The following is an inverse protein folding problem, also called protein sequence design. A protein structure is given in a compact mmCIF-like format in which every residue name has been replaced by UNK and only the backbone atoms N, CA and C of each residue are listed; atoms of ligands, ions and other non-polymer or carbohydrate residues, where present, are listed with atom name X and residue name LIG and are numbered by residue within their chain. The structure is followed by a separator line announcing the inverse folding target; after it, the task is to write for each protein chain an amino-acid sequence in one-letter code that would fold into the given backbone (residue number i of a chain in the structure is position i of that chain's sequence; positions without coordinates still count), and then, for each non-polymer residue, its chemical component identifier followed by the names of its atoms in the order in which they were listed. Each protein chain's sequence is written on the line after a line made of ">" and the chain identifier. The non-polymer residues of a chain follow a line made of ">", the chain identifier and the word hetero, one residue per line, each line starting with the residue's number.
data_IF_438036363078
#
_entry.id   IF_438036363078
#
_cell.length_a   1.000
_cell.length_b   1.000
_cell.length_c   1.000
_cell.angle_alpha   90.00
_cell.angle_beta   90.00
_cell.angle_gamma   90.00
#
_symmetry.space_group_name_H-M   'P 1'
#
loop_
_entity.id
_entity.type
_entity.pdbx_description
1 polymer ?
#
# COMPACT_ATOMS: atom_id res chain seq x y z
N UNK A 1 11.34 -18.26 9.88
CA UNK A 1 10.91 -17.76 8.44
C UNK A 1 9.76 -17.76 7.65
N UNK A 2 8.33 -17.53 8.38
CA UNK A 2 7.25 -18.00 7.97
C UNK A 2 6.06 -16.45 7.48
N UNK A 3 7.25 -15.60 7.42
CA UNK A 3 5.75 -13.81 7.57
C UNK A 3 5.99 -13.42 6.39
N UNK A 4 7.56 -13.83 5.36
CA UNK A 4 7.76 -12.80 4.51
C UNK A 4 6.76 -13.21 2.79
N UNK A 5 6.20 -14.18 3.17
CA UNK A 5 5.23 -14.83 2.09
C UNK A 5 3.57 -14.14 2.06
N UNK A 6 3.36 -13.95 3.06
CA UNK A 6 2.22 -13.31 3.34
C UNK A 6 1.56 -12.62 2.45
N UNK A 7 2.52 -11.55 1.96
CA UNK A 7 1.86 -10.54 1.10
C UNK A 7 1.36 -11.14 -0.25
N UNK A 8 2.65 -12.24 -0.99
CA UNK A 8 2.13 -12.68 -2.23
C UNK A 8 1.19 -13.96 -1.55
N UNK A 9 0.69 -14.01 -0.70
CA UNK A 9 -0.69 -14.98 -0.61
C UNK A 9 -1.98 -14.33 -0.39
N UNK A 10 -1.76 -12.87 0.11
CA UNK A 10 -3.16 -11.94 0.35
C UNK A 10 -3.15 -11.51 -1.64
N UNK A 11 -2.20 -11.10 -2.43
CA UNK A 11 -2.56 -10.70 -3.50
C UNK A 11 -2.91 -12.27 -4.17
N UNK A 12 -2.57 -13.11 -4.58
CA UNK A 12 -3.24 -14.63 -4.83
C UNK A 12 -4.34 -14.71 -4.80
N UNK A 13 -4.72 -14.74 -3.57
CA UNK A 13 -6.48 -14.42 -3.06
C UNK A 13 -7.30 -13.82 -3.76
N UNK A 14 -6.71 -12.18 -3.60
CA UNK A 14 -7.35 -10.99 -4.40
C UNK A 14 -7.46 -11.78 -5.61
N UNK A 15 -6.31 -11.90 -6.74
CA UNK A 15 -6.46 -12.52 -7.62
C UNK A 15 -7.89 -13.26 -8.18
N UNK A 16 -7.82 -14.55 -7.15
CA UNK A 16 -9.03 -15.56 -7.60
C UNK A 16 -10.41 -14.99 -7.43
N UNK A 17 -10.33 -14.23 -5.79
CA UNK A 17 -11.45 -13.47 -6.27
C UNK A 17 -12.17 -12.46 -7.20
N UNK A 18 -11.20 -11.65 -7.51
CA UNK A 18 -11.50 -10.87 -8.96
C UNK A 18 -11.75 -12.24 -10.43
N UNK A 19 -11.17 -13.16 -10.50
CA UNK A 19 -11.53 -14.29 -11.27
C UNK A 19 -12.61 -14.77 -11.52
N UNK A 20 -13.22 -14.91 -9.86
CA UNK A 20 -14.85 -15.84 -9.92
C UNK A 20 -15.96 -14.78 -9.77
N UNK A 21 -15.52 -14.06 -9.42
CA UNK A 21 -16.37 -12.25 -9.89
C UNK A 21 -16.57 -12.36 -11.22
N UNK A 22 -15.30 -12.27 -12.26
CA UNK A 22 -15.84 -12.03 -13.60
C UNK A 22 -16.23 -13.20 -13.70
N UNK A 23 -16.01 -14.52 -13.30
CA UNK A 23 -17.08 -15.86 -14.00
C UNK A 23 -17.79 -15.89 -13.97
N UNK A 24 -18.63 -15.35 -12.65
CA UNK A 24 -20.38 -15.31 -12.15
C UNK A 24 -20.98 -14.24 -13.10
N UNK A 25 -20.21 -13.52 -13.51
CA UNK A 25 -20.70 -12.49 -14.26
C UNK A 25 -20.89 -12.26 -15.54
N UNK A 26 -20.17 -13.20 -16.24
CA UNK A 26 -19.93 -13.71 -18.11
C UNK A 26 -19.05 -12.72 -18.51
N UNK A 27 -18.33 -11.72 -18.03
CA UNK A 27 -18.07 -10.46 -18.55
C UNK A 27 -15.81 -10.83 -17.92
N UNK A 28 -15.33 -12.13 -18.81
CA UNK A 28 -14.49 -12.56 -18.90
C UNK A 28 -13.88 -11.73 -20.05
N UNK A 29 -13.44 -10.58 -20.29
CA UNK A 29 -12.81 -9.84 -21.31
C UNK A 29 -11.49 -9.51 -20.69
N UNK A 30 -10.52 -9.56 -21.26
CA UNK A 30 -9.18 -8.84 -20.41
C UNK A 30 -9.35 -7.78 -20.10
N UNK A 31 -9.73 -7.04 -20.76
CA UNK A 31 -9.93 -5.13 -20.16
C UNK A 31 -10.46 -5.32 -18.96
N UNK A 32 -12.04 -5.83 -19.01
CA UNK A 32 -12.47 -5.75 -17.81
C UNK A 32 -11.73 -6.66 -16.31
N UNK A 33 -10.80 -7.58 -16.96
CA UNK A 33 -10.01 -8.11 -15.57
C UNK A 33 -8.51 -7.27 -15.65
N UNK A 34 -8.36 -6.86 -16.36
CA UNK A 34 -7.28 -5.69 -16.08
C UNK A 34 -7.86 -4.12 -14.80
N UNK A 35 -9.33 -3.83 -15.66
CA UNK A 35 -9.63 -2.54 -14.61
C UNK A 35 -9.84 -2.59 -13.50
N UNK A 36 -10.84 -4.12 -13.26
CA UNK A 36 -10.52 -4.49 -11.80
C UNK A 36 -9.80 -4.46 -10.93
N UNK A 37 -8.74 -5.31 -11.36
CA UNK A 37 -7.55 -5.61 -10.66
C UNK A 37 -6.76 -4.11 -10.39
N UNK A 38 -6.81 -3.40 -11.30
CA UNK A 38 -6.62 -1.66 -11.08
C UNK A 38 -6.74 -0.94 -10.24
N UNK A 39 -8.95 -1.35 -10.13
CA UNK A 39 -8.91 -0.92 -9.08
C UNK A 39 -9.48 -1.70 -7.60
N UNK A 40 -8.57 -2.68 -7.81
CA UNK A 40 -8.64 -3.39 -5.86
C UNK A 40 -7.11 -2.70 -6.19
N UNK A 41 -6.29 -2.69 -7.36
CA UNK A 41 -4.55 -2.27 -6.55
C UNK A 41 -4.97 -0.87 -5.54
N UNK A 42 -5.31 0.21 -5.83
CA UNK A 42 -5.49 1.35 -5.44
C UNK A 42 -5.62 1.48 -4.10
N UNK A 43 -6.75 1.01 -3.47
CA UNK A 43 -6.58 0.84 -1.89
C UNK A 43 -5.60 0.27 -1.43
N UNK A 44 -4.90 -0.47 -1.33
CA UNK A 44 -3.46 -0.84 -1.26
C UNK A 44 -2.19 0.13 -1.23
N UNK A 45 -2.50 0.32 -3.21
CA UNK A 45 -0.97 1.60 -3.24
C UNK A 45 -1.81 2.54 -2.01
N UNK A 46 -2.39 3.02 -2.09
CA UNK A 46 -2.85 4.55 -1.62
C UNK A 46 -2.68 4.47 0.27
N UNK A 47 -2.57 3.29 1.04
CA UNK A 47 -2.10 2.98 2.37
C UNK A 47 -0.94 2.49 2.01
N UNK A 48 -0.69 1.77 1.54
CA UNK A 48 0.85 1.63 1.17
C UNK A 48 2.19 3.13 1.36
N UNK A 49 1.44 4.06 0.53
CA UNK A 49 1.62 4.83 -0.41
C UNK A 49 2.13 5.82 1.15
N UNK A 50 0.56 5.98 1.98
CA UNK A 50 0.82 6.86 2.77
C UNK A 50 2.00 6.16 4.31
N UNK A 51 1.53 5.09 4.66
CA UNK A 51 2.39 4.38 5.35
C UNK A 51 4.11 4.64 4.98
N UNK A 52 4.21 4.73 3.71
CA UNK A 52 5.95 4.56 3.30
C UNK A 52 5.97 6.51 3.42
N UNK A 53 5.17 7.32 3.37
CA UNK A 53 5.82 8.55 3.82
C UNK A 53 5.57 8.58 4.99
N UNK A 54 4.97 8.56 5.83
CA UNK A 54 4.87 8.07 6.97
C UNK A 54 6.37 7.75 7.83
N UNK A 55 6.69 6.49 7.16
CA UNK A 55 8.07 6.01 7.31
C UNK A 55 9.32 6.39 7.29
N UNK A 56 8.98 7.50 6.30
CA UNK A 56 10.75 8.59 5.76
C UNK A 56 10.88 9.52 6.37
N UNK A 57 9.87 9.45 7.96
CA UNK A 57 10.44 10.51 9.02
C UNK A 57 9.90 12.03 8.64
N UNK A 58 9.33 12.14 7.86
CA UNK A 58 8.55 13.23 7.45
C UNK A 58 7.92 14.07 8.68
N UNK A 59 6.79 12.75 8.92
CA UNK A 59 5.67 13.54 10.28
C UNK A 59 6.84 13.60 11.25
N UNK A 60 7.33 12.96 11.47
CA UNK A 60 9.06 13.63 12.93
C UNK A 60 9.35 14.60 12.64
N UNK A 61 9.91 14.90 11.72
CA UNK A 61 10.17 16.39 11.39
C UNK A 61 9.13 17.57 11.71
N UNK A 62 7.90 17.01 11.42
CA UNK A 62 6.78 18.08 11.69
C UNK A 62 6.05 17.91 12.98
N UNK A 63 6.24 17.05 13.36
CA UNK A 63 6.17 16.46 14.98
C UNK A 63 7.39 17.63 15.91
N UNK A 64 8.23 17.41 15.89
CA UNK A 64 9.69 18.13 16.29
C UNK A 64 9.58 19.84 16.05
N UNK A 65 9.24 20.03 14.73
CA UNK A 65 9.16 21.99 14.13
C UNK A 65 8.05 21.94 15.32
N UNK A 66 7.03 21.80 15.10
CA UNK A 66 6.31 21.89 15.74
C UNK A 66 5.71 21.90 17.68
N UNK A 67 6.55 21.41 17.97
CA UNK A 67 6.79 21.12 19.43
C UNK A 67 8.13 22.03 19.69
N UNK A 68 9.28 22.04 18.99
CA UNK A 68 10.09 22.97 19.34
C UNK A 68 9.46 24.77 19.27
N UNK A 69 8.28 24.81 18.54
CA UNK A 69 7.53 26.10 18.33
C UNK A 69 6.66 26.23 19.61
N UNK A 70 6.45 25.05 20.21
CA UNK A 70 5.81 25.53 21.28
C UNK A 70 6.46 25.07 22.86
N UNK A 71 7.78 24.62 22.82
CA UNK A 71 8.31 24.44 23.97
C UNK A 71 9.65 25.59 23.90
N UNK A 72 9.43 26.34 23.03
CA UNK A 72 10.70 27.51 23.17
C UNK A 72 10.76 27.99 24.61
N UNK A 73 9.95 27.98 25.43
CA UNK A 73 10.07 28.33 26.76
C UNK A 73 9.73 26.91 27.94
N UNK A 74 10.00 25.95 27.52
CA UNK A 74 9.68 25.06 28.48
C UNK A 74 11.53 24.11 28.19
N UNK A 75 12.03 24.30 29.96
CA UNK A 75 13.61 23.64 30.02
C UNK A 75 13.76 22.01 29.85
N UNK A 76 12.59 21.34 29.51
CA UNK A 76 12.95 20.03 29.88
C UNK A 76 13.07 19.34 28.01
N UNK A 77 13.95 18.36 28.37
CA UNK A 77 14.05 17.57 27.02
C UNK A 77 12.34 16.57 26.93
N UNK A 78 11.90 16.59 25.61
CA UNK A 78 10.86 15.65 25.82
C UNK A 78 10.99 14.56 24.98
N UNK A 79 10.36 13.12 25.83
CA UNK A 79 10.53 12.22 25.15
C UNK A 79 9.88 11.68 23.63
N UNK A 80 10.57 11.77 23.39
CA UNK A 80 10.05 11.36 21.50
C UNK A 80 9.42 10.18 21.18
N UNK A 81 8.22 9.82 20.90
CA UNK A 81 7.58 8.43 20.38
C UNK A 81 7.68 8.42 18.97
N UNK A 82 8.64 8.09 18.19
CA UNK A 82 8.39 8.44 16.89
C UNK A 82 7.09 7.84 16.23
N UNK A 83 6.96 8.71 15.08
CA UNK A 83 5.57 7.90 14.49
C UNK A 83 6.24 6.69 13.37
N UNK A 84 7.59 7.21 12.92
CA UNK A 84 8.32 6.53 12.09
C UNK A 84 8.68 4.98 12.33
N UNK A 85 9.04 4.75 13.56
CA UNK A 85 9.11 3.22 14.63
C UNK A 85 7.68 2.59 14.13
N UNK A 86 6.32 2.71 14.38
CA UNK A 86 5.26 2.30 14.22
C UNK A 86 4.87 1.62 12.73
N UNK A 87 5.00 2.41 11.87
CA UNK A 87 5.12 2.65 10.56
C UNK A 87 6.32 1.99 9.75
N UNK A 88 7.41 1.57 10.50
CA UNK A 88 8.34 0.29 9.84
C UNK A 88 8.38 -0.89 9.67
N UNK A 89 8.78 -0.91 7.95
CA UNK A 89 8.28 -2.36 7.17
C UNK A 89 6.62 -2.27 7.41
N UNK A 90 5.50 -1.90 7.58
CA UNK A 90 4.76 -2.09 7.44
C UNK A 90 4.04 -1.76 5.97
N UNK A 91 4.44 -0.63 5.70
CA UNK A 91 4.34 -0.39 4.07
C UNK A 91 4.21 -0.86 3.51
N UNK A 92 5.85 -1.86 3.03
CA UNK A 92 6.31 -3.03 2.61
C UNK A 92 5.25 -3.98 2.08
N UNK A 93 4.83 -4.99 3.25
CA UNK A 93 3.59 -5.45 2.75
C UNK A 93 2.02 -5.12 1.74
N UNK A 94 2.07 -3.74 2.27
CA UNK A 94 0.94 -3.03 1.52
C UNK A 94 1.01 -2.88 0.03
N UNK A 95 2.35 -2.47 -0.25
CA UNK A 95 3.25 -1.69 -1.94
C UNK A 95 3.15 -3.44 -2.12
N UNK A 96 3.51 -4.49 -1.93
CA UNK A 96 3.92 -5.41 -2.41
C UNK A 96 2.26 -6.13 -3.21
N UNK A 97 1.65 -5.99 -2.68
CA UNK A 97 0.18 -6.18 -2.95
C UNK A 97 0.10 -5.05 -4.01
N UNK A 98 0.07 -4.37 -3.74
CA UNK A 98 -0.35 -3.03 -4.99
C UNK A 98 0.31 -3.41 -6.42
N UNK A 99 1.63 -3.70 -5.86
CA UNK A 99 2.52 -3.74 -7.76
C UNK A 99 2.16 -4.81 -7.86
N UNK A 100 1.96 -5.80 -7.48
CA UNK A 100 1.27 -7.48 -7.94
C UNK A 100 0.45 -6.67 -8.81
N UNK A 101 -0.70 -6.57 -8.14
CA UNK A 101 -2.05 -6.09 -9.15
C UNK A 101 -2.11 -5.70 -9.98
N UNK A 102 -1.43 -4.32 -9.62
CA UNK A 102 -1.02 -3.29 -10.80
C UNK A 102 0.15 -3.74 -11.74
N UNK A 103 1.19 -4.24 -11.75
CA UNK A 103 1.72 -5.47 -12.71
C UNK A 103 0.61 -5.82 -13.63
N UNK A 104 -0.21 -7.00 -13.00
CA UNK A 104 -0.93 -7.72 -13.65
C UNK A 104 -2.46 -6.85 -14.61
N UNK A 105 -2.69 -5.85 -14.03
CA UNK A 105 -3.48 -5.38 -14.46
C UNK A 105 -3.11 -4.76 -15.96
N UNK A 106 -1.65 -3.80 -15.91
CA UNK A 106 -0.78 -3.57 -17.08
C UNK A 106 -0.98 -4.35 -17.95
N UNK A 107 -0.19 -5.58 -17.58
CA UNK A 107 -0.37 -6.81 -18.26
C UNK A 107 -1.27 -7.03 -19.44
N UNK A 108 -2.49 -7.28 -18.22
CA UNK A 108 -3.85 -7.46 -19.26
C UNK A 108 -4.55 -6.65 -19.70
N UNK A 109 -4.29 -4.81 -19.76
CA UNK A 109 -4.42 -4.18 -20.78
C UNK A 109 -3.65 -4.42 -21.53
N UNK A 110 -2.28 -4.17 -21.94
CA UNK A 110 -1.51 -4.50 -23.24
C UNK A 110 -1.76 -5.47 -23.51
N UNK A 111 -2.30 -6.88 -23.42
CA UNK A 111 -2.75 -7.97 -23.77
C UNK A 111 -4.00 -7.75 -24.76
N UNK A 112 -4.58 -6.99 -23.64
CA UNK A 112 -6.07 -6.21 -24.90
C UNK A 112 -5.71 -5.79 -26.03
N UNK A 113 -4.63 -4.91 -26.10
CA UNK A 113 -4.56 -3.93 -27.17
C UNK A 113 -4.24 -4.84 -28.64
N UNK A 114 -3.18 -6.05 -28.09
CA UNK A 114 -2.93 -6.64 -29.11
C UNK A 114 -3.91 -7.52 -29.98
#
# INVERSE_FOLDING_TARGET
>A
MKKKYRPYLFAGLVIVLVLLKNALTDQLTLLQLSNDLFLCALPFLIIGGFLWVFSSGFFDHFQRSFHLARTRNRKEKPEFTSLSSVSYGMYTFWLIIAGILLVFSIVFALISLV
#
